data_IF_657951883509
#
_entry.id   IF_657951883509
#
_cell.length_a   1.000
_cell.length_b   1.000
_cell.length_c   1.000
_cell.angle_alpha   90.00
_cell.angle_beta   90.00
_cell.angle_gamma   90.00
#
_symmetry.space_group_name_H-M   'P 1'
#
loop_
_entity.id
_entity.type
_entity.pdbx_description
1 polymer ?
#
# COMPACT_ATOMS: atom_id res chain seq x y z
N UNK A 1 16.11 -1.20 53.58
CA UNK A 1 16.63 -0.82 52.31
C UNK A 1 16.25 -1.85 51.09
N UNK A 2 14.75 -1.65 51.25
CA UNK A 2 14.12 -2.19 49.96
C UNK A 2 13.37 -1.18 49.26
N UNK A 3 13.77 -0.72 48.01
CA UNK A 3 13.40 -0.32 46.89
C UNK A 3 14.03 0.05 46.10
N UNK A 4 14.71 -0.73 44.73
CA UNK A 4 15.51 -0.66 43.80
C UNK A 4 14.99 -1.47 42.19
N UNK A 5 13.83 -2.23 42.30
CA UNK A 5 13.41 -3.57 41.37
C UNK A 5 11.61 -3.40 40.77
N UNK A 6 11.71 -2.03 40.86
CA UNK A 6 10.08 -1.28 39.74
C UNK A 6 11.06 -0.47 38.79
N UNK A 7 11.52 -1.21 37.51
CA UNK A 7 11.75 -0.29 36.00
C UNK A 7 10.79 -0.81 35.25
N UNK A 8 9.73 0.06 34.89
CA UNK A 8 9.23 -0.32 33.85
C UNK A 8 8.07 -1.14 32.86
N UNK A 9 6.93 -1.47 33.74
CA UNK A 9 5.81 -2.38 33.31
C UNK A 9 4.85 -1.11 33.72
N UNK A 10 4.09 -0.62 32.44
CA UNK A 10 2.65 -0.14 32.10
C UNK A 10 2.00 -1.05 32.98
N UNK A 11 1.37 -0.85 34.17
CA UNK A 11 0.05 -1.35 34.79
C UNK A 11 -1.10 -2.22 33.78
N UNK A 12 -1.82 -3.36 34.17
CA UNK A 12 -2.65 -3.02 33.58
C UNK A 12 -4.03 -2.49 33.27
N UNK A 13 -3.91 -1.86 33.74
CA UNK A 13 -4.73 -0.48 34.14
C UNK A 13 -4.22 0.37 32.61
N UNK A 14 -2.91 0.31 32.47
CA UNK A 14 -2.59 1.87 31.56
C UNK A 14 -2.30 1.00 29.99
N UNK A 15 -2.52 -0.77 29.87
CA UNK A 15 -2.64 -1.67 28.90
C UNK A 15 -4.05 -1.27 28.58
N UNK A 16 -5.39 -1.39 29.42
CA UNK A 16 -6.56 -1.28 29.11
C UNK A 16 -7.05 0.19 28.74
N UNK A 17 -6.30 1.49 29.33
CA UNK A 17 -6.09 2.42 28.80
C UNK A 17 -5.67 2.91 26.98
N UNK A 18 -4.48 2.54 26.57
CA UNK A 18 -4.15 2.38 25.61
C UNK A 18 -5.21 1.46 24.69
N UNK A 19 -5.65 0.69 24.95
CA UNK A 19 -6.59 -0.26 24.42
C UNK A 19 -7.76 0.47 24.17
N UNK A 20 -8.31 1.31 25.08
CA UNK A 20 -9.60 2.10 25.20
C UNK A 20 -9.05 3.84 23.99
N UNK A 21 -8.04 4.02 24.30
CA UNK A 21 -7.79 4.94 23.38
C UNK A 21 -7.70 4.64 21.96
N UNK A 22 -7.17 3.18 21.71
CA UNK A 22 -7.31 2.16 19.87
C UNK A 22 -8.78 1.98 19.92
N UNK A 23 -9.20 1.67 20.94
CA UNK A 23 -11.12 1.60 20.44
C UNK A 23 -11.49 2.47 20.86
N UNK A 24 -10.78 4.19 20.90
CA UNK A 24 -11.59 5.49 20.22
C UNK A 24 -12.47 5.20 18.85
N UNK A 25 -13.72 4.63 19.11
CA UNK A 25 -14.69 4.42 17.41
C UNK A 25 -14.53 5.64 16.72
N UNK A 26 -13.56 5.40 15.58
CA UNK A 26 -13.53 6.87 15.13
C UNK A 26 -15.04 6.82 14.60
N UNK A 27 -15.95 8.16 14.78
CA UNK A 27 -16.77 9.01 14.69
C UNK A 27 -17.18 8.72 13.57
N UNK A 28 -18.25 8.00 13.17
CA UNK A 28 -18.84 7.79 11.65
C UNK A 28 -19.20 9.04 10.92
N UNK A 29 -18.23 9.73 10.39
CA UNK A 29 -19.03 11.42 9.65
C UNK A 29 -19.78 10.89 8.18
N UNK A 30 -20.49 9.66 8.62
CA UNK A 30 -21.41 9.74 7.09
C UNK A 30 -22.90 10.37 8.08
N UNK A 31 -23.25 11.07 7.22
CA UNK A 31 -25.14 12.01 7.49
C UNK A 31 -25.50 10.97 7.25
N UNK A 32 -26.63 11.27 8.27
CA UNK A 32 -28.12 10.36 8.31
C UNK A 32 -28.66 10.44 6.83
N UNK A 33 -29.59 9.67 6.30
CA UNK A 33 -30.35 9.55 5.37
C UNK A 33 -31.19 10.57 5.18
N UNK A 34 -32.03 10.79 6.23
CA UNK A 34 -32.62 12.20 6.34
C UNK A 34 -32.29 13.52 5.29
N UNK A 35 -30.99 13.66 5.64
CA UNK A 35 -30.63 14.58 4.96
C UNK A 35 -30.24 14.85 3.44
N UNK A 36 -30.52 13.50 2.96
CA UNK A 36 -30.23 13.28 1.69
C UNK A 36 -31.75 13.47 0.87
N UNK A 37 -32.80 13.32 1.90
CA UNK A 37 -34.57 12.98 1.47
C UNK A 37 -34.43 14.12 0.09
N UNK A 38 -34.52 14.17 -0.66
CA UNK A 38 -35.67 15.01 -2.26
C UNK A 38 -34.30 15.39 -2.97
N UNK A 39 -32.80 14.79 -2.75
CA UNK A 39 -32.20 14.78 -3.66
C UNK A 39 -31.73 13.64 -4.69
N UNK A 40 -32.51 12.68 -4.66
CA UNK A 40 -33.05 11.89 -5.78
C UNK A 40 -32.67 12.18 -7.19
N UNK A 41 -31.56 11.60 -7.34
CA UNK A 41 -31.46 11.36 -9.08
C UNK A 41 -31.45 9.90 -10.13
N UNK A 42 -32.00 9.73 -10.82
CA UNK A 42 -31.36 8.55 -11.61
C UNK A 42 -30.09 8.86 -12.70
N UNK A 43 -29.22 8.03 -12.83
CA UNK A 43 -27.92 8.35 -13.30
C UNK A 43 -27.38 7.05 -13.89
N UNK A 44 -27.08 7.33 -15.21
CA UNK A 44 -26.26 6.07 -15.65
C UNK A 44 -24.55 6.36 -15.37
N UNK A 45 -24.39 5.23 -14.53
CA UNK A 45 -23.07 4.49 -13.89
C UNK A 45 -22.52 4.36 -14.65
N UNK A 46 -21.46 4.41 -15.61
CA UNK A 46 -19.59 3.82 -15.71
C UNK A 46 -18.95 3.56 -15.41
N UNK A 47 -18.67 1.66 -15.21
CA UNK A 47 -16.92 1.55 -15.09
C UNK A 47 -16.33 0.74 -16.11
N UNK A 48 -14.68 0.43 -15.37
CA UNK A 48 -14.06 0.40 -16.65
C UNK A 48 -14.19 -1.56 -16.18
N UNK A 49 -14.49 -2.53 -17.15
CA UNK A 49 -14.11 -3.92 -17.20
C UNK A 49 -12.13 -3.94 -17.33
N UNK A 50 -11.68 -3.99 -16.51
CA UNK A 50 -9.81 -4.19 -17.25
C UNK A 50 -9.35 -5.38 -17.80
N UNK A 51 -10.17 -6.51 -17.75
CA UNK A 51 -9.89 -7.18 -17.99
C UNK A 51 -10.23 -7.42 -19.92
N UNK A 52 -11.72 -7.36 -20.19
CA UNK A 52 -12.50 -6.78 -21.35
C UNK A 52 -11.85 -5.84 -21.87
N UNK A 53 -11.27 -4.77 -21.20
CA UNK A 53 -10.84 -3.52 -22.27
C UNK A 53 -12.24 -2.50 -22.50
N UNK A 54 -13.17 -3.22 -21.77
CA UNK A 54 -14.48 -2.36 -22.23
C UNK A 54 -15.38 -1.22 -21.05
N UNK A 55 -15.75 -0.48 -21.56
CA UNK A 55 -16.98 0.11 -20.63
C UNK A 55 -18.19 -0.47 -20.62
N UNK A 56 -18.38 -0.29 -19.24
CA UNK A 56 -19.61 -1.16 -18.75
C UNK A 56 -20.38 -0.34 -18.33
N UNK A 57 -21.72 -0.30 -18.25
CA UNK A 57 -22.64 0.73 -18.06
C UNK A 57 -23.97 0.02 -17.31
N UNK A 58 -24.59 0.57 -16.18
CA UNK A 58 -25.89 0.48 -15.22
C UNK A 58 -26.36 1.40 -15.33
N UNK A 59 -27.43 1.81 -14.14
CA UNK A 59 -28.47 2.58 -13.79
C UNK A 59 -28.05 2.24 -12.58
N UNK A 60 -28.55 3.79 -11.66
CA UNK A 60 -28.81 3.63 -10.15
C UNK A 60 -29.68 5.29 -9.71
N UNK A 61 -30.07 4.95 -8.74
CA UNK A 61 -30.79 6.14 -8.40
C UNK A 61 -29.49 6.71 -7.33
N UNK A 62 -29.12 7.84 -7.71
CA UNK A 62 -27.97 8.63 -6.52
C UNK A 62 -28.66 10.10 -5.84
N UNK A 63 -27.89 10.09 -4.60
CA UNK A 63 -28.12 11.16 -3.74
C UNK A 63 -27.21 11.77 -3.34
N UNK A 64 -26.26 12.93 -3.88
CA UNK A 64 -25.31 13.70 -3.41
C UNK A 64 -25.47 14.71 -2.50
N UNK A 65 -24.84 15.08 -1.64
CA UNK A 65 -24.57 15.99 -0.79
C UNK A 65 -24.53 17.30 -0.78
N UNK A 66 -24.96 18.42 -0.60
CA UNK A 66 -24.72 19.31 -1.02
C UNK A 66 -23.67 20.35 -0.89
N UNK A 67 -23.34 19.54 0.21
CA UNK A 67 -21.59 20.44 0.93
C UNK A 67 -20.97 19.53 0.55
N UNK A 68 -19.30 19.91 0.12
CA UNK A 68 -18.12 19.27 0.68
C UNK A 68 -17.46 18.57 2.07
N UNK A 69 -17.55 17.60 2.37
CA UNK A 69 -17.07 17.18 3.50
C UNK A 69 -15.43 17.33 3.56
N UNK A 70 -14.62 16.67 2.05
CA UNK A 70 -12.89 16.80 2.14
C UNK A 70 -12.83 17.21 0.85
N UNK A 71 -11.39 17.80 1.03
CA UNK A 71 -10.92 18.58 -0.40
C UNK A 71 -9.10 17.85 -0.27
N UNK A 72 -9.07 17.45 -1.31
CA UNK A 72 -7.61 16.91 -1.86
C UNK A 72 -6.83 18.21 -2.68
N UNK A 73 -5.61 17.39 -3.13
CA UNK A 73 -4.91 18.72 -4.13
C UNK A 73 -5.96 18.89 -4.83
N UNK A 74 -6.39 18.09 -5.79
CA UNK A 74 -7.14 17.91 -7.26
C UNK A 74 -8.83 18.20 -7.24
N UNK A 75 -9.27 17.87 -6.10
CA UNK A 75 -10.92 17.28 -5.96
C UNK A 75 -11.25 17.75 -4.75
N UNK A 76 -12.46 17.99 -5.06
CA UNK A 76 -13.66 17.95 -4.19
C UNK A 76 -14.30 16.63 -3.48
N UNK A 77 -14.57 15.91 -1.87
CA UNK A 77 -15.25 14.96 -1.87
C UNK A 77 -16.97 15.33 -1.07
N UNK A 78 -17.60 14.61 -1.61
CA UNK A 78 -19.18 14.90 -1.23
C UNK A 78 -19.54 13.87 -0.85
N UNK A 79 -20.72 13.55 0.40
CA UNK A 79 -21.46 12.38 0.29
C UNK A 79 -22.16 11.95 -0.39
N UNK A 80 -22.38 10.66 -0.46
CA UNK A 80 -23.47 10.15 -1.56
C UNK A 80 -24.03 8.97 -1.31
N UNK A 81 -25.53 8.76 -1.40
CA UNK A 81 -26.22 7.64 -1.53
C UNK A 81 -26.19 6.83 -2.75
N UNK A 82 -26.07 5.78 -2.86
CA UNK A 82 -26.74 4.89 -3.92
C UNK A 82 -27.37 3.77 -3.94
N UNK A 83 -28.42 3.79 -4.28
CA UNK A 83 -29.67 3.19 -4.38
C UNK A 83 -30.03 2.46 -5.67
N UNK A 84 -29.53 0.95 -5.49
CA UNK A 84 -29.55 0.24 -6.32
C UNK A 84 -31.16 -1.04 -6.01
N UNK A 85 -32.03 -0.84 -7.22
CA UNK A 85 -33.41 -1.52 -7.42
C UNK A 85 -33.52 -3.27 -5.91
N UNK A 86 -34.03 -3.10 -5.04
CA UNK A 86 -34.62 -3.75 -3.96
C UNK A 86 -33.39 -4.45 -3.05
N UNK A 87 -32.11 -2.99 -3.40
CA UNK A 87 -31.92 -3.04 -2.13
C UNK A 87 -31.51 -1.57 -1.02
N UNK A 88 -31.20 -1.72 0.03
CA UNK A 88 -31.08 -0.41 1.14
C UNK A 88 -30.02 0.43 0.56
N UNK A 89 -30.16 1.63 0.48
CA UNK A 89 -28.93 2.20 0.18
C UNK A 89 -27.99 2.22 0.45
N UNK A 90 -26.69 2.24 -0.26
CA UNK A 90 -25.24 1.83 0.36
C UNK A 90 -24.47 3.53 0.41
N UNK A 91 -23.75 3.25 1.10
CA UNK A 91 -23.40 4.61 1.49
C UNK A 91 -21.70 5.11 0.46
N UNK A 92 -21.68 5.97 -0.24
CA UNK A 92 -20.76 6.18 -1.41
C UNK A 92 -20.09 7.72 -1.34
N UNK A 93 -19.23 7.85 -1.99
CA UNK A 93 -18.38 9.27 -2.18
C UNK A 93 -18.24 9.62 -3.45
N UNK A 94 -18.63 11.05 -3.84
CA UNK A 94 -18.84 11.28 -4.69
C UNK A 94 -17.48 12.37 -4.96
N UNK A 95 -16.88 12.27 -6.18
CA UNK A 95 -15.37 13.30 -5.81
C UNK A 95 -15.65 14.42 -7.46
N UNK A 96 -15.16 15.14 -7.11
CA UNK A 96 -15.35 16.69 -8.53
C UNK A 96 -13.69 16.99 -8.63
N UNK A 97 -13.31 17.12 -10.00
CA UNK A 97 -12.28 17.85 -10.33
C UNK A 97 -12.49 19.03 -9.59
N UNK A 98 -11.55 19.88 -9.35
CA UNK A 98 -11.08 21.42 -9.31
C UNK A 98 -11.23 22.20 -10.16
N UNK A 99 -10.36 21.67 -10.93
CA UNK A 99 -9.48 22.32 -12.65
C UNK A 99 -10.46 21.49 -13.72
N UNK A 100 -10.61 21.75 -14.38
CA UNK A 100 -11.73 21.54 -15.65
C UNK A 100 -12.78 20.18 -15.07
N UNK A 101 -13.72 20.73 -14.33
CA UNK A 101 -14.86 19.85 -13.96
C UNK A 101 -15.24 19.33 -14.71
N UNK A 102 -15.77 19.81 -16.10
CA UNK A 102 -16.69 19.43 -16.89
C UNK A 102 -15.94 18.06 -17.72
N UNK A 103 -14.46 18.15 -17.95
CA UNK A 103 -13.62 17.26 -18.65
C UNK A 103 -14.11 15.36 -17.96
N UNK A 104 -14.68 15.16 -19.16
CA UNK A 104 -15.34 13.64 -19.00
C UNK A 104 -13.91 12.73 -19.09
N UNK A 105 -13.08 13.02 -20.04
CA UNK A 105 -11.96 12.26 -20.28
C UNK A 105 -11.00 12.51 -18.92
N UNK A 106 -10.74 13.12 -17.63
CA UNK A 106 -10.07 13.16 -16.63
C UNK A 106 -10.59 12.50 -15.68
N UNK A 107 -11.96 12.12 -16.07
CA UNK A 107 -13.19 11.07 -15.02
C UNK A 107 -12.64 9.41 -15.30
N UNK A 108 -12.96 9.26 -16.69
CA UNK A 108 -12.49 7.95 -17.45
C UNK A 108 -11.07 7.82 -16.93
N UNK A 109 -10.33 8.94 -17.03
CA UNK A 109 -9.13 8.22 -16.87
C UNK A 109 -8.75 7.70 -15.28
N UNK A 110 -9.17 8.49 -14.38
CA UNK A 110 -9.49 8.02 -12.96
C UNK A 110 -9.92 6.83 -12.09
N UNK A 111 -10.95 6.10 -13.13
CA UNK A 111 -11.63 5.02 -13.40
C UNK A 111 -10.74 3.56 -14.13
N UNK A 112 -10.29 4.26 -14.94
CA UNK A 112 -9.25 3.38 -15.49
C UNK A 112 -8.27 2.83 -15.10
N UNK A 113 -7.71 4.42 -14.30
CA UNK A 113 -6.21 4.03 -13.34
C UNK A 113 -6.89 2.96 -12.09
N UNK A 114 -7.80 3.14 -11.31
CA UNK A 114 -8.55 2.34 -10.58
C UNK A 114 -8.47 0.54 -10.56
N UNK A 115 -9.15 0.54 -11.81
CA UNK A 115 -9.63 -0.82 -12.43
C UNK A 115 -8.13 -1.34 -12.72
N UNK A 116 -7.28 -0.69 -13.34
CA UNK A 116 -5.82 -1.29 -13.45
C UNK A 116 -4.90 -1.45 -12.12
N UNK A 117 -5.47 -0.61 -10.71
CA UNK A 117 -5.01 -1.00 -9.76
C UNK A 117 -5.59 -2.61 -9.34
N UNK A 118 -6.83 -2.57 -9.65
CA UNK A 118 -7.64 -3.63 -9.18
C UNK A 118 -6.83 -4.99 -9.45
N UNK A 119 -6.41 -4.81 -10.93
CA UNK A 119 -5.69 -6.32 -11.67
C UNK A 119 -4.44 -6.71 -10.99
N UNK A 120 -3.70 -5.14 -10.54
CA UNK A 120 -2.63 -5.75 -10.03
C UNK A 120 -2.70 -6.22 -8.65
N UNK A 121 -3.73 -5.75 -7.87
CA UNK A 121 -4.47 -6.11 -6.75
C UNK A 121 -4.75 -7.32 -6.54
N UNK A 122 -5.79 -8.07 -7.67
CA UNK A 122 -5.49 -9.62 -7.53
C UNK A 122 -4.47 -10.35 -8.15
N UNK A 123 -3.69 -10.51 -8.83
CA UNK A 123 -2.57 -10.50 -9.21
C UNK A 123 -1.41 -11.42 -7.62
N UNK A 124 -1.07 -9.62 -7.10
CA UNK A 124 -0.85 -9.90 -5.82
C UNK A 124 -1.60 -10.42 -4.47
N UNK A 125 -2.98 -10.45 -4.63
CA UNK A 125 -3.70 -11.41 -3.60
C UNK A 125 -3.58 -13.16 -3.81
N UNK A 126 -3.10 -13.61 -5.11
CA UNK A 126 -3.13 -14.92 -5.74
C UNK A 126 -1.50 -15.17 -5.28
N UNK A 127 -0.63 -14.16 -4.68
CA UNK A 127 0.54 -14.83 -3.91
C UNK A 127 0.93 -14.39 -2.27
N UNK A 128 0.01 -14.26 -1.70
CA UNK A 128 0.09 -13.60 -0.38
C UNK A 128 -0.96 -14.39 0.40
N UNK A 129 -1.26 -14.69 1.51
CA UNK A 129 -2.15 -15.09 2.13
C UNK A 129 -3.58 -13.61 2.63
N UNK A 130 -4.52 -14.52 3.27
CA UNK A 130 -5.67 -13.39 3.45
C UNK A 130 -5.32 -12.07 4.14
N UNK A 131 -4.47 -12.52 5.27
CA UNK A 131 -4.17 -11.29 6.27
C UNK A 131 -2.96 -10.20 5.71
N UNK A 132 -2.62 -10.25 4.44
CA UNK A 132 -1.77 -9.56 3.60
C UNK A 132 -2.60 -9.14 2.25
N UNK A 133 -4.17 -9.62 1.66
CA UNK A 133 -4.70 -9.45 0.70
C UNK A 133 -5.05 -7.70 0.98
N UNK A 134 -5.07 -7.31 -0.51
CA UNK A 134 -5.21 -5.69 -0.09
C UNK A 134 -6.38 -5.47 -1.28
N UNK A 135 -6.97 -4.55 -1.08
CA UNK A 135 -8.67 -4.41 -1.97
C UNK A 135 -8.94 -3.13 -2.63
N UNK A 136 -8.32 -2.74 -3.87
CA UNK A 136 -9.15 -1.38 -4.31
C UNK A 136 -10.16 -1.32 -4.46
N UNK A 137 -11.70 -0.62 -3.75
CA UNK A 137 -12.28 -0.07 -4.03
C UNK A 137 -13.07 0.21 -5.16
N UNK A 138 -14.09 -0.60 -5.31
CA UNK A 138 -14.58 0.15 -6.69
C UNK A 138 -14.86 1.89 -7.11
N UNK A 139 -15.24 1.60 -8.30
CA UNK A 139 -14.77 3.19 -8.77
C UNK A 139 -15.37 3.38 -10.41
N UNK A 140 -16.69 4.55 -10.18
CA UNK A 140 -17.24 4.68 -11.54
C UNK A 140 -17.61 5.65 -11.46
N UNK A 141 -18.43 6.28 -13.01
CA UNK A 141 -18.22 7.92 -13.31
C UNK A 141 -19.81 8.23 -13.45
N UNK A 142 -20.36 9.11 -12.63
CA UNK A 142 -21.57 9.30 -13.53
C UNK A 142 -22.18 10.69 -13.72
N UNK A 143 -23.13 11.33 -14.77
CA UNK A 143 -23.21 12.34 -15.07
C UNK A 143 -24.59 12.60 -14.64
N UNK A 144 -24.95 13.81 -13.71
CA UNK A 144 -25.98 14.05 -12.86
C UNK A 144 -27.07 14.89 -14.43
N UNK A 145 -28.26 15.25 -14.41
CA UNK A 145 -28.95 15.80 -14.95
C UNK A 145 -28.40 17.69 -14.93
N UNK A 146 -28.19 18.06 -14.22
CA UNK A 146 -27.22 19.18 -14.58
C UNK A 146 -26.21 19.24 -15.31
N UNK A 147 -25.51 18.12 -15.96
CA UNK A 147 -24.15 18.05 -17.02
C UNK A 147 -23.16 17.92 -16.51
N UNK A 148 -23.43 17.44 -14.85
CA UNK A 148 -21.80 17.39 -13.52
C UNK A 148 -21.12 16.24 -13.72
N UNK A 149 -20.19 16.13 -14.11
CA UNK A 149 -19.74 14.46 -13.82
C UNK A 149 -19.03 14.63 -12.50
N UNK A 150 -18.95 13.17 -11.71
CA UNK A 150 -18.48 12.67 -10.75
C UNK A 150 -17.84 11.36 -10.90
N UNK A 151 -16.86 11.29 -9.79
CA UNK A 151 -16.14 9.92 -9.82
C UNK A 151 -16.63 9.18 -8.37
N UNK A 152 -16.88 8.04 -8.49
CA UNK A 152 -17.84 7.83 -7.42
C UNK A 152 -16.92 6.57 -6.72
N UNK A 153 -17.01 6.17 -5.86
CA UNK A 153 -16.73 5.07 -4.81
C UNK A 153 -17.57 4.63 -3.27
N UNK A 154 -17.02 3.62 -2.63
CA UNK A 154 -17.58 3.15 -1.29
C UNK A 154 -17.13 4.18 -0.63
N UNK A 155 -17.98 4.85 0.60
CA UNK A 155 -17.29 5.17 1.84
C UNK A 155 -16.69 4.44 2.55
N UNK A 156 -15.66 4.79 2.40
CA UNK A 156 -14.32 3.86 3.55
C UNK A 156 -14.99 4.78 5.35
N UNK A 157 -15.11 3.91 5.80
CA UNK A 157 -15.51 4.28 7.36
C UNK A 157 -14.56 3.32 8.42
N UNK A 158 -13.60 4.25 8.96
CA UNK A 158 -12.34 4.43 9.89
C UNK A 158 -11.30 5.03 9.70
N UNK A 159 -10.18 5.31 10.10
CA UNK A 159 -9.20 6.01 10.04
C UNK A 159 -8.35 6.34 8.36
N UNK A 160 -8.52 7.09 8.01
CA UNK A 160 -8.05 7.19 7.05
C UNK A 160 -6.62 7.69 6.95
N UNK A 161 -5.71 6.47 6.17
CA UNK A 161 -4.36 6.70 6.19
C UNK A 161 -3.39 6.82 5.38
N UNK A 162 -2.76 7.64 4.49
CA UNK A 162 -1.78 7.63 3.28
C UNK A 162 -0.01 7.23 3.53
N UNK A 163 -0.36 6.35 3.33
CA UNK A 163 0.87 5.05 3.02
C UNK A 163 2.22 5.22 2.56
N UNK A 164 1.88 5.78 1.58
CA UNK A 164 3.28 6.16 0.56
C UNK A 164 2.19 7.61 -0.05
N UNK A 165 3.09 8.35 -1.18
CA UNK A 165 2.50 8.99 -2.18
C UNK A 165 3.14 9.04 -3.17
N UNK A 166 2.74 9.60 -4.32
CA UNK A 166 3.51 9.87 -5.54
C UNK A 166 5.06 10.63 -5.62
N UNK A 167 5.18 10.98 -4.35
CA UNK A 167 6.62 11.71 -5.09
C UNK A 167 8.18 11.11 -4.11
N UNK A 168 7.72 10.03 -3.89
CA UNK A 168 8.29 9.49 -3.13
C UNK A 168 8.40 9.47 -0.96
N UNK A 169 7.60 9.72 -0.52
CA UNK A 169 6.74 9.57 1.19
C UNK A 169 6.50 8.39 0.83
N UNK A 170 7.10 7.82 2.29
CA UNK A 170 6.60 6.68 2.74
C UNK A 170 6.36 6.59 4.35
N UNK A 171 5.36 6.15 4.66
CA UNK A 171 5.25 6.03 6.15
C UNK A 171 5.72 4.92 6.65
N UNK A 172 6.83 5.50 7.18
CA UNK A 172 8.02 4.71 7.87
C UNK A 172 7.13 3.84 9.04
N UNK A 173 6.01 3.82 9.62
CA UNK A 173 4.93 3.39 10.46
C UNK A 173 3.96 2.58 9.87
N UNK A 174 3.91 2.70 8.80
CA UNK A 174 3.18 1.52 7.72
C UNK A 174 3.33 0.64 7.90
N UNK A 175 2.34 -0.59 8.06
CA UNK A 175 2.52 -2.01 7.61
C UNK A 175 3.06 -2.44 6.43
N UNK A 176 3.38 -3.88 6.61
CA UNK A 176 4.19 -4.40 5.51
C UNK A 176 3.64 -3.86 4.24
N UNK A 177 2.70 -4.28 4.11
CA UNK A 177 1.78 -4.45 2.94
C UNK A 177 1.70 -3.67 1.86
N UNK A 178 0.93 -2.29 2.17
CA UNK A 178 0.85 -1.46 1.47
C UNK A 178 2.27 -0.96 0.16
N UNK A 179 3.29 -0.77 1.28
CA UNK A 179 5.29 -0.59 0.47
C UNK A 179 5.52 -2.16 -0.15
N UNK A 180 5.49 -2.95 0.18
CA UNK A 180 5.12 -4.13 -0.20
C UNK A 180 4.35 -4.30 -1.95
N UNK A 181 3.12 -3.84 -2.00
CA UNK A 181 2.21 -3.60 -3.05
C UNK A 181 2.90 -2.74 -3.77
N UNK A 182 3.46 -1.35 -3.51
CA UNK A 182 4.15 -0.96 -4.32
C UNK A 182 5.16 -1.89 -5.15
N UNK A 183 6.52 -2.07 -4.35
CA UNK A 183 7.33 -2.91 -4.85
C UNK A 183 6.62 -3.91 -5.73
N UNK A 184 5.78 -4.72 -5.18
CA UNK A 184 4.78 -5.52 -6.15
C UNK A 184 4.70 -5.37 -7.83
N UNK A 185 3.84 -4.24 -7.32
CA UNK A 185 3.57 -3.43 -8.93
C UNK A 185 4.81 -3.35 -10.08
N UNK A 186 5.89 -2.78 -9.48
CA UNK A 186 6.98 -2.69 -9.97
C UNK A 186 7.43 -3.57 -10.64
N UNK A 187 7.87 -4.87 -9.77
CA UNK A 187 8.85 -5.93 -10.23
C UNK A 187 7.60 -6.62 -11.38
N UNK A 188 6.27 -7.04 -10.76
CA UNK A 188 5.35 -8.10 -11.41
C UNK A 188 5.01 -6.99 -13.27
N UNK A 189 4.96 -5.81 -13.25
CA UNK A 189 5.05 -5.69 -14.15
C UNK A 189 6.22 -5.05 -15.38
N UNK A 190 7.02 -5.93 -14.78
CA UNK A 190 8.76 -5.85 -15.28
C UNK A 190 9.05 -4.40 -15.76
N UNK A 191 8.90 -3.86 -14.42
CA UNK A 191 9.32 -2.22 -14.59
C UNK A 191 8.31 -1.13 -14.85
N UNK A 192 7.38 -1.71 -15.50
CA UNK A 192 7.31 -0.07 -16.92
C UNK A 192 5.88 0.43 -15.80
N UNK A 193 5.15 -0.62 -14.92
CA UNK A 193 4.22 0.42 -13.93
C UNK A 193 4.45 0.12 -12.51
N UNK A 194 4.66 1.64 -11.89
CA UNK A 194 4.67 1.49 -10.33
C UNK A 194 3.22 2.12 -9.68
N UNK A 195 2.20 1.27 -8.88
CA UNK A 195 1.06 1.69 -7.97
C UNK A 195 1.75 2.63 -6.85
N UNK A 196 0.92 3.73 -6.67
CA UNK A 196 1.54 4.59 -5.35
C UNK A 196 0.77 5.49 -5.09
N UNK A 197 0.97 6.06 -4.28
CA UNK A 197 -0.27 7.45 -3.61
C UNK A 197 -0.82 5.86 -3.01
N UNK A 198 -1.00 5.09 -2.28
CA UNK A 198 -1.29 3.78 -1.54
C UNK A 198 -1.91 4.81 0.15
N UNK A 199 -3.60 4.81 0.03
CA UNK A 199 -3.73 5.30 1.04
C UNK A 199 -5.42 4.67 0.99
N UNK A 200 -5.55 4.90 2.16
CA UNK A 200 -7.46 4.47 2.74
C UNK A 200 -7.37 4.28 4.01
N UNK A 201 -8.14 2.58 3.97
CA UNK A 201 -8.74 2.50 5.73
C UNK A 201 -8.46 0.88 5.39
N UNK A 202 -7.29 0.81 6.42
CA UNK A 202 -6.49 -0.65 6.60
C UNK A 202 -6.15 -1.23 5.53
N UNK A 203 -6.70 -2.34 4.88
CA UNK A 203 -5.89 -2.69 3.60
C UNK A 203 -7.01 -2.54 2.19
N UNK A 204 -7.70 -1.53 2.60
CA UNK A 204 -8.69 -1.04 1.68
C UNK A 204 -8.32 0.34 1.09
N UNK A 205 -8.23 0.10 0.36
CA UNK A 205 -7.63 1.50 -0.63
C UNK A 205 -8.30 2.53 -1.81
N UNK A 206 -8.06 3.53 -1.89
CA UNK A 206 -8.63 4.14 -2.93
C UNK A 206 -7.73 5.25 -3.34
N UNK A 207 -8.13 5.97 -4.34
CA UNK A 207 -7.51 7.12 -5.40
C UNK A 207 -5.59 6.72 -5.46
N UNK A 208 -5.96 5.52 -6.13
CA UNK A 208 -4.35 5.68 -6.54
C UNK A 208 -3.62 6.22 -7.36
N UNK A 209 -1.76 6.36 -7.48
CA UNK A 209 -1.72 7.18 -8.65
C UNK A 209 -0.86 5.73 -9.49
N UNK A 210 -0.54 5.69 -10.54
CA UNK A 210 -0.02 5.03 -11.55
C UNK A 210 1.27 5.95 -11.84
N UNK A 211 2.87 5.57 -12.04
CA UNK A 211 3.68 5.86 -12.84
C UNK A 211 4.22 4.81 -13.78
N UNK A 212 4.26 5.84 -15.28
CA UNK A 212 4.86 4.83 -16.18
C UNK A 212 6.62 4.69 -16.39
N UNK A 213 6.79 3.81 -17.18
CA UNK A 213 8.39 4.06 -17.51
C UNK A 213 8.22 5.20 -19.00
N UNK A 214 7.17 5.26 -19.58
CA UNK A 214 7.12 6.13 -20.40
C UNK A 214 6.96 7.70 -20.48
N UNK A 215 5.90 7.87 -18.92
CA UNK A 215 5.56 8.80 -18.61
C UNK A 215 4.19 9.04 -19.01
N UNK A 216 3.66 8.38 -19.96
CA UNK A 216 2.21 8.12 -20.78
C UNK A 216 0.97 7.54 -19.91
N UNK A 217 -0.02 8.25 -19.97
CA UNK A 217 -1.29 8.21 -19.31
C UNK A 217 -1.23 8.00 -17.71
N UNK A 218 -2.16 7.45 -17.31
CA UNK A 218 -2.89 7.88 -15.75
C UNK A 218 -2.83 9.18 -15.58
N UNK A 219 -2.73 10.25 -15.99
CA UNK A 219 -3.41 11.68 -15.81
C UNK A 219 -1.90 12.48 -15.11
N UNK A 220 -2.42 13.49 -14.66
CA UNK A 220 -1.07 14.37 -14.36
C UNK A 220 0.03 13.94 -13.59
N UNK A 221 -0.54 12.84 -12.62
CA UNK A 221 -0.13 12.45 -11.24
C UNK A 221 1.12 11.16 -11.59
N UNK A 222 1.32 11.38 -13.33
CA UNK A 222 2.01 10.07 -13.18
C UNK A 222 3.46 11.24 -13.74
N UNK A 223 4.88 10.67 -12.83
CA UNK A 223 5.81 11.44 -13.38
C UNK A 223 7.06 10.29 -13.67
N UNK A 224 6.67 9.59 -14.56
CA UNK A 224 7.29 8.83 -15.08
C UNK A 224 7.91 7.85 -14.18
N UNK A 225 9.29 7.24 -14.86
CA UNK A 225 10.66 6.69 -14.20
C UNK A 225 11.29 8.18 -12.71
N UNK A 226 10.36 9.12 -12.73
CA UNK A 226 11.36 10.26 -11.27
C UNK A 226 10.79 9.93 -10.51
N UNK A 227 9.57 9.56 -10.60
CA UNK A 227 8.50 8.76 -9.95
C UNK A 227 8.82 7.63 -9.14
N UNK A 228 8.79 6.76 -10.17
CA UNK A 228 9.82 5.44 -9.52
C UNK A 228 10.17 5.45 -8.88
N UNK A 229 11.64 6.33 -9.11
CA UNK A 229 13.15 6.47 -8.57
C UNK A 229 12.78 6.88 -7.06
N UNK A 230 12.06 8.24 -7.37
CA UNK A 230 11.54 8.57 -5.84
C UNK A 230 11.41 7.42 -4.58
N UNK A 231 10.11 6.45 -5.19
CA UNK A 231 9.90 5.46 -4.16
C UNK A 231 10.95 4.35 -4.09
N UNK A 232 11.42 4.08 -4.69
CA UNK A 232 12.26 3.28 -4.81
C UNK A 232 14.47 3.97 -3.95
N UNK A 233 14.12 5.04 -4.28
CA UNK A 233 15.32 6.14 -3.03
C UNK A 233 14.95 5.79 -1.68
N UNK A 234 13.35 5.57 -1.00
CA UNK A 234 12.69 5.92 0.05
C UNK A 234 12.37 4.76 0.46
N UNK A 235 11.97 3.69 -0.38
CA UNK A 235 11.44 2.58 -0.12
C UNK A 235 12.41 1.44 0.62
N UNK A 236 12.11 0.27 1.88
CA UNK A 236 12.73 -0.18 2.62
C UNK A 236 12.09 -1.65 2.25
N UNK A 237 12.51 -2.50 1.75
CA UNK A 237 12.19 -3.98 1.56
C UNK A 237 12.10 -4.34 2.93
N UNK A 238 10.94 -5.30 3.24
CA UNK A 238 10.09 -5.79 4.22
C UNK A 238 10.26 -7.21 4.02
N UNK A 239 9.65 -8.02 5.16
CA UNK A 239 9.54 -9.84 4.97
C UNK A 239 8.60 -9.41 3.32
N UNK A 240 7.34 -9.18 3.39
CA UNK A 240 6.62 -9.52 2.61
C UNK A 240 6.84 -9.38 1.23
N UNK A 241 8.24 -8.42 0.71
CA UNK A 241 9.17 -8.06 -0.38
C UNK A 241 9.71 -9.00 -0.50
N UNK A 242 10.01 -10.04 0.39
CA UNK A 242 11.10 -11.01 0.33
C UNK A 242 10.65 -12.12 0.36
N UNK A 243 9.07 -12.58 0.61
CA UNK A 243 8.38 -13.24 0.80
C UNK A 243 7.78 -13.98 -0.99
N UNK A 244 7.56 -12.67 -1.50
CA UNK A 244 7.36 -12.43 -2.81
C UNK A 244 8.38 -12.69 -3.68
N UNK A 245 9.67 -12.79 -3.51
CA UNK A 245 10.66 -12.86 -4.18
C UNK A 245 10.76 -11.78 -5.41
N UNK A 246 11.11 -10.56 -4.44
CA UNK A 246 10.60 -9.32 -5.30
C UNK A 246 12.21 -8.90 -5.42
N UNK A 247 12.75 -8.13 -6.55
CA UNK A 247 14.48 -7.68 -6.61
C UNK A 247 14.61 -6.98 -5.19
N UNK A 248 15.82 -6.92 -4.00
CA UNK A 248 15.92 -6.20 -3.32
C UNK A 248 16.46 -4.48 -3.59
N UNK A 249 15.80 -3.84 -3.35
CA UNK A 249 16.24 -2.22 -3.90
C UNK A 249 16.68 -1.55 -2.56
N UNK A 250 16.61 -1.79 -1.16
CA UNK A 250 16.84 -1.33 -0.14
C UNK A 250 18.39 0.10 -0.23
N UNK A 251 17.78 1.21 0.09
CA UNK A 251 18.71 2.18 -0.75
C UNK A 251 20.26 2.97 0.69
N UNK A 252 19.96 2.04 1.95
CA UNK A 252 21.27 1.94 2.58
C UNK A 252 21.76 0.77 3.06
N UNK A 253 21.76 -0.74 1.90
CA UNK A 253 22.56 -1.36 1.85
C UNK A 253 23.14 -1.07 0.81
N UNK A 254 22.68 -0.07 -0.24
CA UNK A 254 23.17 -0.52 -1.45
C UNK A 254 24.08 1.33 -1.19
N UNK A 255 25.62 0.91 -0.53
CA UNK A 255 25.91 2.26 -0.10
C UNK A 255 26.96 2.10 -1.53
N UNK A 256 26.77 0.86 -2.65
CA UNK A 256 27.39 1.38 -3.86
C UNK A 256 26.47 2.73 -5.08
N UNK A 257 27.18 3.99 -5.46
CA UNK A 257 27.28 4.41 -6.41
C UNK A 257 26.53 3.37 -7.56
N UNK A 258 25.20 3.57 -7.52
CA UNK A 258 25.01 2.43 -8.76
C UNK A 258 25.43 3.13 -10.59
N UNK A 259 26.30 2.51 -10.82
CA UNK A 259 26.73 3.28 -12.64
C UNK A 259 25.84 2.41 -13.18
N UNK A 260 24.61 2.94 -13.52
CA UNK A 260 23.90 2.87 -14.76
C UNK A 260 24.47 3.11 -16.26
N UNK A 261 25.44 1.87 -16.67
CA UNK A 261 26.06 2.53 -18.17
C UNK A 261 24.68 2.12 -19.11
N UNK A 262 23.71 3.17 -18.90
CA UNK A 262 23.00 3.63 -19.79
C UNK A 262 23.91 3.95 -21.19
N UNK A 263 24.35 2.90 -21.86
CA UNK A 263 24.25 3.78 -23.42
C UNK A 263 22.74 4.25 -24.29
N UNK A 264 22.95 5.53 -24.04
CA UNK A 264 22.10 6.34 -24.80
C UNK A 264 22.58 6.55 -26.02
N UNK A 265 21.41 6.05 -27.03
CA UNK A 265 21.51 6.41 -28.01
C UNK A 265 20.38 6.11 -28.91
N UNK A 266 19.45 7.62 -28.69
CA UNK A 266 18.40 8.19 -28.85
C UNK A 266 18.14 9.34 -28.85
N UNK A 267 18.35 10.12 -29.87
CA UNK A 267 17.86 11.68 -29.98
C UNK A 267 16.60 12.36 -29.82
N UNK A 268 16.11 13.13 -28.92
CA UNK A 268 14.33 13.34 -28.29
C UNK A 268 14.18 14.48 -29.67
N UNK A 269 13.33 14.33 -29.79
CA UNK A 269 12.10 15.14 -31.23
C UNK A 269 10.92 15.59 -29.61
N UNK A 270 10.89 17.15 -29.18
CA UNK A 270 9.68 17.24 -28.98
C UNK A 270 9.26 17.09 -30.04
N UNK A 271 7.98 16.85 -29.89
CA UNK A 271 6.67 16.35 -30.76
C UNK A 271 5.77 16.98 -29.50
N UNK A 272 4.95 17.97 -29.92
CA UNK A 272 3.28 18.03 -29.42
C UNK A 272 2.19 17.60 -29.67
N UNK A 273 1.66 16.53 -28.81
CA UNK A 273 0.74 15.15 -29.38
C UNK A 273 -0.50 15.69 -28.98
N UNK A 274 -1.64 15.89 -29.57
CA UNK A 274 -2.97 16.22 -29.49
C UNK A 274 -3.38 15.19 -28.91
N UNK A 275 -4.45 15.32 -27.53
CA UNK A 275 -5.55 14.39 -27.11
C UNK A 275 -6.27 13.63 -27.87
N UNK A 276 -6.16 13.40 -28.70
CA UNK A 276 -7.15 12.38 -29.25
C UNK A 276 -6.08 10.88 -30.00
N UNK A 277 -4.91 10.69 -29.97
CA UNK A 277 -3.98 9.35 -29.78
C UNK A 277 -4.52 8.49 -28.18
N UNK A 278 -5.89 7.81 -28.84
CA UNK A 278 -5.90 6.37 -27.63
C UNK A 278 -4.86 5.20 -27.95
N UNK A 279 -3.84 5.29 -27.21
CA UNK A 279 -3.06 4.27 -27.44
C UNK A 279 -3.68 3.59 -26.23
N UNK A 280 -3.93 1.53 -26.97
CA UNK A 280 -4.35 0.91 -26.57
C UNK A 280 -3.97 0.52 -25.54
N UNK A 281 -4.25 -0.01 -24.38
CA UNK A 281 -3.05 -0.08 -22.88
C UNK A 281 -3.47 -1.92 -23.06
N UNK A 282 -2.43 -2.28 -23.49
CA UNK A 282 -2.93 -3.71 -22.71
C UNK A 282 -2.05 -4.35 -21.98
N UNK A 283 -2.31 -4.97 -20.96
CA UNK A 283 -1.78 -5.55 -19.98
C UNK A 283 -0.44 -6.60 -20.12
N UNK A 284 -0.66 -7.28 -21.70
CA UNK A 284 0.41 -8.24 -22.03
C UNK A 284 1.10 -7.25 -22.57
N UNK A 285 0.94 -6.32 -23.22
CA UNK A 285 2.44 -5.13 -23.35
C UNK A 285 3.17 -5.08 -22.17
N UNK A 286 2.45 -5.38 -20.97
CA UNK A 286 3.77 -4.86 -19.94
C UNK A 286 4.00 -5.86 -18.79
N UNK A 287 3.19 -6.98 -18.41
CA UNK A 287 3.78 -8.05 -17.83
C UNK A 287 4.70 -8.73 -18.84
N UNK A 288 6.11 -9.05 -17.77
CA UNK A 288 7.00 -9.86 -18.39
C UNK A 288 6.46 -11.67 -17.91
N UNK A 289 7.01 -12.81 -18.71
CA UNK A 289 6.44 -13.76 -18.71
C UNK A 289 6.27 -14.35 -16.75
N UNK A 290 5.24 -14.76 -16.83
CA UNK A 290 4.42 -15.19 -15.60
C UNK A 290 5.27 -15.76 -14.80
N UNK A 291 6.25 -16.23 -14.91
CA UNK A 291 7.48 -16.88 -13.84
C UNK A 291 7.99 -16.36 -12.67
N UNK A 292 8.24 -16.37 -12.12
CA UNK A 292 8.61 -15.47 -10.75
C UNK A 292 10.51 -15.77 -11.36
N UNK A 293 10.90 -14.65 -12.06
CA UNK A 293 12.67 -14.60 -11.97
C UNK A 293 12.70 -14.61 -10.54
N UNK A 294 13.86 -15.26 -10.36
CA UNK A 294 14.46 -15.51 -8.56
C UNK A 294 14.77 -14.39 -8.23
N UNK A 295 13.99 -13.33 -7.59
CA UNK A 295 14.54 -12.18 -7.00
C UNK A 295 14.57 -12.26 -5.92
N UNK A 296 16.29 -12.02 -5.67
CA UNK A 296 16.64 -11.88 -4.39
C UNK A 296 17.25 -11.21 -3.90
N UNK A 297 17.97 -10.62 -2.36
CA UNK A 297 18.75 -10.21 -2.31
C UNK A 297 20.26 -10.59 -3.27
N UNK A 298 21.01 -9.56 -3.36
CA UNK A 298 21.79 -9.99 -4.60
C UNK A 298 23.23 -10.51 -3.74
N UNK A 299 23.93 -11.11 -3.85
CA UNK A 299 24.80 -11.48 -3.33
C UNK A 299 25.80 -10.39 -2.38
N UNK A 300 25.89 -9.52 -3.62
CA UNK A 300 26.61 -8.62 -2.37
C UNK A 300 25.72 -7.57 -1.74
N UNK A 301 24.48 -7.25 -1.83
CA UNK A 301 23.83 -7.13 -0.77
C UNK A 301 23.84 -8.00 0.57
N UNK A 302 23.50 -8.66 0.87
CA UNK A 302 24.10 -9.98 1.66
C UNK A 302 24.99 -10.45 2.32
N UNK A 303 26.05 -9.82 1.40
CA UNK A 303 27.62 -9.69 1.91
C UNK A 303 27.62 -8.37 2.77
N UNK A 304 27.24 -7.54 2.89
CA UNK A 304 26.77 -6.48 3.72
C UNK A 304 26.44 -6.54 4.93
N UNK A 305 25.49 -7.81 4.95
CA UNK A 305 25.20 -8.17 5.85
C UNK A 305 25.53 -8.99 6.94
N UNK A 306 26.51 -9.47 6.37
CA UNK A 306 27.40 -10.83 6.66
C UNK A 306 26.94 -11.91 6.35
N UNK A 307 25.64 -12.32 5.62
CA UNK A 307 24.84 -13.26 5.36
C UNK A 307 25.27 -13.58 4.10
N UNK A 308 24.87 -15.14 3.86
CA UNK A 308 24.46 -15.79 2.42
C UNK A 308 22.92 -15.60 2.23
N UNK A 309 22.55 -16.21 0.69
CA UNK A 309 21.09 -16.09 0.55
C UNK A 309 20.45 -17.14 1.15
N UNK A 310 21.45 -18.46 1.90
CA UNK A 310 20.74 -19.58 2.55
C UNK A 310 20.00 -19.49 4.00
N UNK A 311 21.28 -18.45 4.67
CA UNK A 311 21.06 -17.92 6.17
C UNK A 311 19.90 -16.81 5.70
N UNK A 312 20.11 -15.74 5.17
CA UNK A 312 18.54 -14.75 4.49
C UNK A 312 17.52 -15.27 4.68
N UNK A 313 17.11 -16.18 3.35
CA UNK A 313 16.54 -17.34 3.39
C UNK A 313 15.94 -17.98 4.62
N UNK A 314 16.25 -18.33 5.37
CA UNK A 314 15.94 -18.70 6.94
C UNK A 314 15.56 -18.00 8.01
N UNK A 315 16.11 -16.89 7.95
CA UNK A 315 16.31 -15.60 8.99
C UNK A 315 14.41 -15.04 8.11
N UNK A 316 13.85 -15.22 7.00
CA UNK A 316 12.66 -14.91 6.24
C UNK A 316 11.65 -15.76 6.76
N UNK A 317 11.87 -17.00 6.94
CA UNK A 317 11.18 -17.97 7.36
C UNK A 317 11.14 -17.95 8.78
N UNK A 318 12.05 -17.76 9.30
CA UNK A 318 12.13 -17.71 11.52
C UNK A 318 10.96 -16.75 11.35
N UNK A 319 11.27 -14.98 10.85
CA UNK A 319 10.16 -14.04 10.86
C UNK A 319 8.67 -14.53 10.61
N UNK A 320 8.41 -15.14 9.59
CA UNK A 320 7.16 -15.64 9.53
C UNK A 320 6.47 -16.04 10.12
N UNK A 321 7.28 -17.49 10.98
CA UNK A 321 6.78 -18.37 11.89
C UNK A 321 6.70 -17.64 13.08
N UNK A 322 7.05 -16.56 13.24
CA UNK A 322 6.99 -15.72 14.93
C UNK A 322 6.01 -14.67 14.46
N UNK A 323 5.45 -14.15 13.35
CA UNK A 323 4.53 -13.60 12.96
C UNK A 323 3.45 -13.87 12.78
N UNK A 324 3.10 -14.66 13.84
CA UNK A 324 1.43 -15.53 13.66
C UNK A 324 0.41 -14.84 12.82
N UNK A 325 0.36 -13.89 13.78
CA UNK A 325 -0.93 -12.83 12.75
C UNK A 325 -0.61 -12.06 11.39
N UNK A 326 0.68 -12.40 10.96
CA UNK A 326 0.70 -12.16 9.82
C UNK A 326 0.22 -10.37 9.31
N UNK A 327 0.72 -9.35 10.81
CA UNK A 327 0.68 -8.39 10.49
C UNK A 327 1.99 -7.55 10.38
N UNK A 328 3.29 -8.44 9.62
CA UNK A 328 4.24 -7.65 9.18
C UNK A 328 5.00 -7.34 10.41
N UNK A 329 4.98 -6.99 11.42
CA UNK A 329 5.84 -7.10 12.59
C UNK A 329 5.72 -8.07 13.95
N UNK A 330 6.75 -7.95 14.40
CA UNK A 330 6.68 -9.16 15.80
C UNK A 330 5.96 -7.87 16.89
N UNK A 331 4.61 -8.13 17.05
CA UNK A 331 4.21 -7.51 18.73
C UNK A 331 4.92 -8.36 19.95
N UNK A 332 4.39 -7.85 20.81
CA UNK A 332 4.38 -8.03 22.44
C UNK A 332 4.54 -9.68 23.13
N UNK A 333 3.08 -10.00 22.25
CA UNK A 333 2.60 -11.54 22.68
C UNK A 333 3.73 -12.76 21.80
N UNK A 334 4.13 -12.14 20.46
CA UNK A 334 5.12 -13.03 19.68
C UNK A 334 6.00 -13.04 20.38
N UNK A 335 7.11 -11.60 20.52
CA UNK A 335 7.91 -11.82 21.23
C UNK A 335 8.27 -12.56 22.57
N UNK A 336 6.81 -12.26 23.27
CA UNK A 336 7.26 -13.19 24.80
C UNK A 336 7.07 -14.65 24.18
N UNK A 337 6.59 -15.03 23.50
CA UNK A 337 6.86 -16.46 23.15
C UNK A 337 8.46 -16.84 22.84
N UNK A 338 9.03 -16.28 22.09
CA UNK A 338 10.30 -16.28 21.62
C UNK A 338 10.89 -16.25 22.86
N UNK A 339 10.87 -14.89 23.71
CA UNK A 339 11.39 -15.26 25.30
C UNK A 339 11.31 -16.59 26.01
N UNK A 340 10.45 -17.33 26.46
CA UNK A 340 9.93 -18.09 26.80
C UNK A 340 10.79 -19.23 25.99
N UNK A 341 10.46 -19.61 24.91
CA UNK A 341 11.73 -20.49 24.76
C UNK A 341 13.07 -20.46 24.40
N UNK A 342 13.30 -18.97 24.61
CA UNK A 342 14.96 -19.05 24.82
C UNK A 342 15.51 -19.39 26.47
N UNK A 343 14.16 -19.18 27.50
CA UNK A 343 14.52 -19.46 28.86
C UNK A 343 14.48 -20.45 29.36
N UNK A 344 14.09 -21.73 28.23
CA UNK A 344 13.55 -23.01 28.66
C UNK A 344 15.22 -23.75 28.31
N UNK A 345 16.15 -22.79 27.06
CA UNK A 345 17.32 -23.97 26.76
C UNK A 345 18.07 -23.60 27.61
N UNK A 346 18.72 -23.41 28.65
CA UNK A 346 19.75 -23.36 29.62
C UNK A 346 21.00 -24.20 29.54
N UNK A 347 21.21 -24.59 28.28
CA UNK A 347 22.48 -25.46 28.04
C UNK A 347 23.56 -24.00 27.48
N UNK A 348 24.35 -24.03 27.88
CA UNK A 348 25.70 -23.03 27.48
C UNK A 348 26.23 -23.72 26.39
N UNK A 349 25.91 -23.58 25.14
CA UNK A 349 26.51 -23.33 24.08
C UNK A 349 26.60 -22.74 23.56
N UNK A 350 27.54 -22.25 22.68
CA UNK A 350 28.21 -20.57 21.60
C UNK A 350 26.98 -20.35 20.84
N UNK A 351 26.17 -21.20 20.29
CA UNK A 351 24.55 -21.06 19.77
C UNK A 351 23.85 -20.43 20.78
N UNK A 352 23.72 -20.50 21.73
CA UNK A 352 22.63 -20.49 23.21
C UNK A 352 22.94 -18.64 23.53
N UNK A 353 24.32 -18.75 23.62
CA UNK A 353 25.03 -17.77 23.41
C UNK A 353 24.37 -16.63 22.72
N UNK A 354 24.92 -16.71 21.48
CA UNK A 354 24.58 -15.98 20.19
C UNK A 354 22.78 -15.60 20.19
N UNK A 355 22.33 -16.63 20.26
CA UNK A 355 20.67 -15.82 20.57
C UNK A 355 20.20 -15.54 21.45
N UNK A 356 20.67 -15.19 22.91
CA UNK A 356 20.56 -14.48 24.35
C UNK A 356 20.96 -12.92 23.55
N UNK A 357 21.93 -12.67 22.77
CA UNK A 357 22.53 -11.70 22.49
C UNK A 357 21.69 -10.96 21.38
N UNK A 358 21.07 -12.11 20.61
CA UNK A 358 20.25 -11.58 19.41
C UNK A 358 18.53 -10.75 20.44
N UNK A 359 18.37 -11.69 21.10
CA UNK A 359 17.15 -11.44 22.22
C UNK A 359 17.33 -10.10 22.78
N UNK A 360 18.30 -9.99 23.35
CA UNK A 360 18.77 -8.71 23.86
C UNK A 360 19.02 -7.36 23.24
N UNK A 361 19.19 -7.65 21.48
CA UNK A 361 18.89 -6.42 20.79
C UNK A 361 17.52 -6.43 20.62
N UNK A 362 16.75 -7.02 20.26
CA UNK A 362 15.47 -7.18 20.22
C UNK A 362 14.56 -6.50 21.37
N UNK A 363 14.73 -7.05 22.45
CA UNK A 363 14.11 -5.90 23.42
C UNK A 363 14.47 -4.50 23.62
N UNK A 364 15.92 -4.15 22.82
CA UNK A 364 15.80 -2.44 23.18
C UNK A 364 15.16 -2.08 22.21
N UNK A 365 14.97 -2.55 20.62
CA UNK A 365 13.81 -2.07 19.60
C UNK A 365 12.65 -2.27 19.66
N UNK A 366 12.26 -3.10 20.84
CA UNK A 366 10.42 -3.02 21.19
C UNK A 366 10.57 -2.15 22.39
N UNK A 367 11.33 -1.87 22.87
CA UNK A 367 10.78 -0.69 23.72
C UNK A 367 10.62 1.18 23.51
N UNK A 368 10.63 1.16 21.82
CA UNK A 368 10.48 2.60 20.78
C UNK A 368 9.17 2.74 20.66
N UNK A 369 8.22 1.17 20.27
CA UNK A 369 6.76 1.37 19.77
C UNK A 369 5.97 0.26 19.44
N UNK A 370 6.84 -0.78 20.83
CA UNK A 370 5.85 -1.83 20.97
C UNK A 370 5.87 -3.06 19.69
N UNK A 371 6.82 -3.10 18.50
CA UNK A 371 6.44 -3.46 17.11
C UNK A 371 8.13 -3.95 16.98
N UNK A 372 8.02 -5.05 16.31
CA UNK A 372 9.66 -5.24 15.52
C UNK A 372 9.67 -5.45 14.12
N UNK A 373 9.45 -4.66 13.15
CA UNK A 373 9.54 -4.95 11.83
C UNK A 373 10.66 -5.90 11.14
N UNK A 374 10.56 -6.55 10.18
CA UNK A 374 11.65 -7.39 9.78
C UNK A 374 12.92 -7.01 9.33
N UNK A 375 12.98 -5.43 8.86
CA UNK A 375 14.23 -4.70 9.34
C UNK A 375 15.05 -4.44 10.22
N UNK A 376 14.30 -4.72 11.31
CA UNK A 376 14.86 -4.77 12.93
C UNK A 376 15.19 -5.84 13.31
N UNK A 377 14.70 -6.86 13.15
CA UNK A 377 14.00 -8.08 13.22
C UNK A 377 15.79 -8.54 12.31
N UNK A 378 16.02 -8.82 11.35
CA UNK A 378 17.30 -8.63 10.12
C UNK A 378 18.67 -7.87 10.81
N UNK A 379 18.96 -7.02 11.36
CA UNK A 379 19.53 -6.20 11.77
C UNK A 379 20.12 -6.53 13.23
N UNK A 380 19.06 -6.83 13.96
CA UNK A 380 19.70 -7.76 15.25
C UNK A 380 19.94 -8.94 14.85
N UNK A 381 19.59 -9.60 13.92
CA UNK A 381 20.02 -10.89 14.10
C UNK A 381 21.26 -11.19 13.75
N UNK A 382 21.81 -10.29 12.78
CA UNK A 382 23.23 -10.05 11.66
C UNK A 382 24.15 -9.29 12.47
N UNK A 383 23.72 -8.77 13.85
CA UNK A 383 24.49 -7.99 14.56
C UNK A 383 24.99 -6.15 14.38
N UNK A 384 24.00 -5.83 13.00
CA UNK A 384 24.64 -4.63 12.79
C UNK A 384 23.55 -3.81 13.34
N UNK A 385 23.53 -2.59 13.82
CA UNK A 385 23.04 -1.65 14.76
C UNK A 385 22.33 -0.27 13.50
#
# INVERSE_FOLDING_TARGET
MEDAHKKGFLTEQALEEIRKEGEKKVEDLFPPAKEFEGLDEEVTKRWYDWDNKSWETGKCTVAIAKEQFAEGGMRVAHFMLVKNPGKEPERWVAKRQKEDPDDETVYDADVIMQAACQAIAKAFNARVGPADSVEFVDCHTIKTASGTWWACEPYLQGKYIKYNNNYGYVDKRARNTPQAFTHFSYEFTNKKMMVVDIQGVDDKYTDPQIHTADGQGFGMGNIGKKGMERFLKTHWCNSLCMYLGLEFCTPKILGVKRHHKHKDSGTHHRGSVSASDQVEFKLSDYLGDLEPKKGGATADDLALLGIDEKQFNAIVVIFRELDKDGSGYLDKEELYQIFQKAKVSENKTTEAEAFLQFISRMETKVNENGKVYFKDFLLCWTGND
#
